data_IF_390277059694
#
_entry.id   IF_390277059694
#
_cell.length_a   1.000
_cell.length_b   1.000
_cell.length_c   1.000
_cell.angle_alpha   90.00
_cell.angle_beta   90.00
_cell.angle_gamma   90.00
#
_symmetry.space_group_name_H-M   'P 1'
#
loop_
_entity.id
_entity.type
_entity.pdbx_description
1 polymer ?
#
# COMPACT_ATOMS: atom_id res chain seq x y z
N UNK A 1 55.19 -14.95 -32.76
CA UNK A 1 54.10 -13.76 -32.95
C UNK A 1 53.10 -14.31 -32.33
N UNK A 2 53.44 -13.70 -31.00
CA UNK A 2 52.01 -13.18 -29.65
C UNK A 2 51.78 -12.19 -29.92
N UNK A 3 50.24 -12.34 -29.79
CA UNK A 3 49.49 -10.76 -30.31
C UNK A 3 49.48 -10.34 -29.13
N UNK A 4 49.81 -8.90 -28.72
CA UNK A 4 48.95 -7.68 -27.72
C UNK A 4 48.63 -7.81 -26.61
N UNK A 5 49.44 -7.94 -25.84
CA UNK A 5 48.84 -7.85 -23.93
C UNK A 5 47.71 -6.80 -23.95
N UNK A 6 46.41 -7.30 -23.20
CA UNK A 6 45.29 -6.47 -23.04
C UNK A 6 46.26 -7.42 -21.28
N UNK A 7 46.62 -5.79 -21.11
CA UNK A 7 46.74 -5.59 -19.03
C UNK A 7 45.07 -5.57 -18.75
N UNK A 8 44.63 -6.79 -18.04
CA UNK A 8 43.50 -6.98 -17.34
C UNK A 8 43.83 -5.84 -16.32
N UNK A 9 44.12 -5.20 -15.85
CA UNK A 9 43.88 -4.25 -14.74
C UNK A 9 42.41 -4.23 -14.14
N UNK A 10 42.50 -5.45 -12.92
CA UNK A 10 40.30 -5.17 -12.68
C UNK A 10 40.51 -3.89 -12.17
N UNK A 11 39.51 -3.33 -12.71
CA UNK A 11 38.74 -2.16 -12.32
C UNK A 11 38.29 -2.19 -11.23
N UNK A 12 38.97 -2.94 -9.78
CA UNK A 12 38.56 -2.61 -8.84
C UNK A 12 38.38 -1.21 -8.69
N UNK A 13 36.73 -0.96 -9.28
CA UNK A 13 35.69 -0.27 -9.06
C UNK A 13 35.12 -0.78 -7.69
N UNK A 14 35.93 -0.45 -6.18
CA UNK A 14 35.53 -0.18 -4.89
C UNK A 14 34.07 -0.19 -4.92
N UNK A 15 33.06 -0.65 -4.98
CA UNK A 15 32.02 -0.36 -4.92
C UNK A 15 31.59 0.55 -3.80
N UNK A 16 30.71 1.85 -4.13
CA UNK A 16 30.59 2.52 -3.19
C UNK A 16 29.96 2.11 -2.02
N UNK A 17 30.62 2.23 -0.43
CA UNK A 17 29.81 1.83 0.32
C UNK A 17 28.72 2.33 0.52
N UNK A 18 27.71 0.86 0.84
CA UNK A 18 26.18 1.23 0.46
C UNK A 18 26.03 2.33 1.74
N UNK A 19 25.85 3.23 1.31
CA UNK A 19 25.07 4.34 2.24
C UNK A 19 24.26 3.39 3.13
N UNK A 20 24.18 3.47 4.61
CA UNK A 20 23.48 3.48 5.38
C UNK A 20 21.75 3.31 4.95
N UNK A 21 21.50 2.48 4.38
CA UNK A 21 19.88 2.02 3.91
C UNK A 21 18.61 3.56 4.40
N UNK A 22 18.03 4.43 4.02
CA UNK A 22 16.83 4.92 3.79
C UNK A 22 15.82 4.22 5.58
N UNK A 23 15.90 4.48 6.34
CA UNK A 23 15.12 4.28 7.33
C UNK A 23 14.15 3.75 6.89
N UNK A 24 14.15 1.92 7.48
CA UNK A 24 12.59 1.24 7.16
C UNK A 24 11.43 2.18 7.61
N UNK A 25 10.71 2.01 6.43
CA UNK A 25 9.23 2.77 6.58
C UNK A 25 8.49 2.44 7.59
N UNK A 26 7.72 2.94 8.49
CA UNK A 26 7.00 2.64 9.64
C UNK A 26 6.06 1.55 9.22
N UNK A 27 5.58 0.19 9.35
CA UNK A 27 4.51 -0.66 8.62
C UNK A 27 3.22 -0.16 9.73
N UNK A 28 3.17 0.75 11.01
CA UNK A 28 2.00 1.03 11.39
C UNK A 28 1.80 2.02 11.26
N UNK A 29 1.92 2.97 10.79
CA UNK A 29 0.77 4.04 9.51
C UNK A 29 0.11 3.36 9.10
N UNK A 30 0.55 2.65 7.79
CA UNK A 30 -0.29 1.74 6.76
C UNK A 30 -1.13 1.00 7.25
N UNK A 31 -1.26 0.21 8.63
CA UNK A 31 -1.90 -0.89 9.14
C UNK A 31 -3.20 0.10 9.50
N UNK A 32 -2.63 1.13 10.39
CA UNK A 32 -3.72 2.15 11.30
C UNK A 32 -4.48 2.76 9.71
N UNK A 33 -4.31 3.39 8.98
CA UNK A 33 -5.19 3.67 7.61
C UNK A 33 -6.01 2.68 7.33
N UNK A 34 -5.14 1.27 6.79
CA UNK A 34 -6.07 0.28 6.51
C UNK A 34 -7.69 -0.12 7.12
N UNK A 35 -7.17 0.06 8.68
CA UNK A 35 -8.45 -0.26 9.83
C UNK A 35 -9.14 0.99 9.61
N UNK A 36 -8.90 2.47 9.68
CA UNK A 36 -9.61 3.54 9.46
C UNK A 36 -10.47 3.49 8.57
N UNK A 37 -10.15 3.31 7.24
CA UNK A 37 -10.86 2.99 5.86
C UNK A 37 -12.17 1.99 5.83
N UNK A 38 -11.67 0.31 6.63
CA UNK A 38 -12.14 -0.40 6.39
C UNK A 38 -13.30 0.04 7.42
N UNK A 39 -13.17 0.80 8.93
CA UNK A 39 -14.28 1.26 9.29
C UNK A 39 -15.12 2.08 9.02
N UNK A 40 -14.63 3.22 8.34
CA UNK A 40 -15.65 3.97 7.43
C UNK A 40 -16.51 3.36 6.35
N UNK A 41 -16.08 2.25 5.67
CA UNK A 41 -16.75 1.28 4.49
C UNK A 41 -17.51 0.59 5.15
N UNK A 42 -17.24 0.25 6.94
CA UNK A 42 -18.67 -0.28 7.85
C UNK A 42 -19.84 0.60 7.92
N UNK A 43 -19.18 1.76 8.06
CA UNK A 43 -20.46 3.04 8.34
C UNK A 43 -21.42 3.35 7.21
N UNK A 44 -20.83 3.41 5.87
CA UNK A 44 -21.44 3.43 5.29
C UNK A 44 -22.19 2.29 4.80
N UNK A 45 -21.97 1.04 4.79
CA UNK A 45 -23.29 -0.04 4.86
C UNK A 45 -24.00 -0.16 6.04
N UNK A 46 -23.52 0.36 7.29
CA UNK A 46 -24.74 0.83 8.38
C UNK A 46 -25.53 1.22 7.87
N UNK A 47 -24.98 2.80 7.28
CA UNK A 47 -25.59 3.43 6.80
C UNK A 47 -26.66 3.12 5.68
N UNK A 48 -26.46 2.12 4.34
CA UNK A 48 -26.96 1.70 3.66
C UNK A 48 -28.08 0.79 4.00
N UNK A 49 -27.74 0.09 5.25
CA UNK A 49 -28.68 -1.11 6.17
C UNK A 49 -29.96 -0.17 6.65
N UNK A 50 -29.64 0.92 6.93
CA UNK A 50 -30.93 1.79 7.58
C UNK A 50 -31.62 2.30 6.56
N UNK A 51 -30.84 2.67 5.33
CA UNK A 51 -32.05 3.31 4.26
C UNK A 51 -33.07 1.83 3.57
N UNK A 52 -32.22 0.68 3.21
CA UNK A 52 -32.95 -0.22 2.65
C UNK A 52 -34.44 -0.58 3.61
N UNK A 53 -34.10 -0.64 4.53
CA UNK A 53 -35.24 -0.72 6.23
C UNK A 53 -35.84 0.38 6.23
N UNK A 54 -35.94 1.76 6.17
CA UNK A 54 -36.65 2.76 5.80
C UNK A 54 -37.72 2.97 4.75
N UNK A 55 -38.53 3.83 5.31
CA UNK A 55 -39.54 4.35 4.02
C UNK A 55 -40.00 6.14 4.30
N UNK A 56 -39.68 6.31 3.57
CA UNK A 56 -39.42 6.17 1.66
C UNK A 56 -38.03 5.75 1.58
N UNK A 57 -37.94 5.03 0.16
CA UNK A 57 -36.55 4.45 -0.29
C UNK A 57 -36.15 5.40 -1.06
N UNK A 58 -35.11 6.09 -0.57
CA UNK A 58 -34.34 7.38 -1.66
C UNK A 58 -33.06 6.02 -2.47
N UNK A 59 -33.21 5.91 -3.22
CA UNK A 59 -32.15 5.28 -4.16
C UNK A 59 -31.05 5.88 -4.67
N UNK A 60 -30.81 7.45 -4.49
CA UNK A 60 -29.56 7.68 -4.81
C UNK A 60 -29.08 7.55 -3.76
N UNK A 61 -29.36 7.48 -2.75
CA UNK A 61 -29.04 7.40 -1.12
C UNK A 61 -28.61 6.05 -0.72
N UNK A 62 -29.00 5.48 -1.26
CA UNK A 62 -28.78 3.45 -1.60
C UNK A 62 -27.28 3.96 -2.42
N UNK A 63 -27.73 4.50 -3.27
CA UNK A 63 -26.44 4.34 -4.66
C UNK A 63 -24.57 4.81 -3.77
N UNK A 64 -25.34 6.61 -3.43
CA UNK A 64 -23.86 6.96 -2.90
C UNK A 64 -23.89 6.29 -1.60
N UNK A 65 -24.06 5.56 -0.78
CA UNK A 65 -23.49 5.01 0.14
C UNK A 65 -22.67 3.72 -0.39
N UNK A 66 -23.38 2.86 -1.03
CA UNK A 66 -22.60 1.67 -1.86
C UNK A 66 -21.26 2.15 -2.20
N UNK A 67 -21.61 2.98 -3.11
CA UNK A 67 -20.43 4.02 -3.96
C UNK A 67 -19.34 4.56 -2.44
N UNK A 68 -19.57 4.91 -1.65
CA UNK A 68 -18.73 5.53 -0.47
C UNK A 68 -17.90 3.76 0.27
N UNK A 69 -18.68 3.06 0.55
CA UNK A 69 -18.30 2.09 1.36
C UNK A 69 -17.25 1.29 0.16
N UNK A 70 -17.40 1.29 -1.24
CA UNK A 70 -16.54 0.86 -1.64
C UNK A 70 -15.08 1.16 -2.05
N UNK A 71 -15.65 2.92 -1.99
CA UNK A 71 -13.78 3.52 -2.28
C UNK A 71 -12.89 3.47 -1.10
N UNK A 72 -13.66 3.62 -0.10
CA UNK A 72 -13.04 3.35 1.21
C UNK A 72 -12.56 2.03 1.58
N UNK A 73 -12.76 0.99 0.80
CA UNK A 73 -12.63 -0.73 0.48
C UNK A 73 -11.47 -0.59 -0.23
N UNK A 74 -11.47 -0.08 -1.17
CA UNK A 74 -10.12 -0.03 -2.29
C UNK A 74 -9.43 0.96 -1.46
N UNK A 75 -9.28 1.95 -0.65
CA UNK A 75 -8.51 2.72 0.20
C UNK A 75 -8.10 1.96 1.42
N UNK A 76 -8.90 1.44 2.16
CA UNK A 76 -8.26 0.04 3.01
C UNK A 76 -7.23 -1.33 2.27
N UNK A 77 -7.82 -1.49 1.28
CA UNK A 77 -6.69 -2.63 0.47
C UNK A 77 -5.46 -2.06 0.05
N UNK A 78 -5.47 -0.79 -0.70
CA UNK A 78 -3.94 -0.06 -1.40
C UNK A 78 -3.29 0.09 0.04
N UNK A 79 -4.02 0.46 1.43
CA UNK A 79 -3.41 0.69 2.73
C UNK A 79 -2.36 -0.31 3.36
N UNK A 80 -3.46 -1.61 3.08
CA UNK A 80 -2.92 -2.40 3.67
C UNK A 80 -1.24 -3.34 2.84
N UNK A 81 -1.65 -2.84 1.22
CA UNK A 81 -1.08 -3.41 0.77
C UNK A 81 0.71 -2.67 0.46
N UNK A 82 0.49 -1.71 0.73
CA UNK A 82 1.26 -0.90 1.49
C UNK A 82 2.02 -1.68 2.30
N UNK A 83 1.57 -1.48 3.62
CA UNK A 83 1.94 -2.09 5.08
C UNK A 83 2.81 -3.61 4.24
N UNK A 84 2.14 -4.61 3.32
CA UNK A 84 2.78 -5.79 3.12
C UNK A 84 4.15 -5.12 2.38
N UNK A 85 4.35 -4.25 1.62
CA UNK A 85 5.78 -4.12 0.75
C UNK A 85 6.45 -3.29 1.76
N UNK A 86 6.23 -2.78 2.68
CA UNK A 86 7.22 -2.65 3.75
C UNK A 86 7.98 -3.80 4.71
N UNK A 87 6.46 -4.49 5.10
CA UNK A 87 7.17 -5.74 5.64
C UNK A 87 8.04 -6.59 4.78
N UNK A 88 7.31 -6.63 3.40
CA UNK A 88 8.41 -7.73 2.72
C UNK A 88 9.69 -6.94 2.10
N UNK A 89 10.16 -5.75 2.54
CA UNK A 89 11.56 -5.19 2.66
C UNK A 89 12.39 -5.06 3.24
N UNK A 90 11.72 -5.69 4.77
CA UNK A 90 12.86 -6.15 5.63
C UNK A 90 13.25 -7.14 5.52
N UNK A 91 13.50 -8.15 4.81
CA UNK A 91 14.12 -8.92 4.11
C UNK A 91 14.66 -8.86 3.27
N UNK A 92 15.47 -7.70 2.87
CA UNK A 92 16.37 -7.57 2.07
C UNK A 92 17.70 -6.80 2.21
N UNK A 93 17.76 -6.29 3.52
CA UNK A 93 19.08 -5.89 4.33
C UNK A 93 20.26 -6.80 4.33
#
# INVERSE_FOLDING_TARGET
MTPTGYDFTPLTAEEPPVEAGAPALPIEPHLAKAIENANFAKGHLDIFNLILNGAPREETAIRDSLVAAYRHMEDAWSSYRAALEVAGCRGQA
#
